data_IF_911392246394
#
_entry.id   IF_911392246394
#
_cell.length_a   1.000
_cell.length_b   1.000
_cell.length_c   1.000
_cell.angle_alpha   90.00
_cell.angle_beta   90.00
_cell.angle_gamma   90.00
#
_symmetry.space_group_name_H-M   'P 1'
#
loop_
_entity.id
_entity.type
_entity.pdbx_description
1 polymer ?
#
# COMPACT_ATOMS: atom_id res chain seq x y z
N UNK A 1 5.24 7.89 -9.58
CA UNK A 1 5.21 6.68 -10.12
C UNK A 1 6.27 6.74 -11.06
N UNK A 2 6.39 7.29 -11.78
CA UNK A 2 7.88 7.35 -12.54
C UNK A 2 9.25 7.44 -12.09
N UNK A 3 9.49 7.51 -10.87
CA UNK A 3 10.45 7.40 -9.79
C UNK A 3 10.66 5.51 -9.88
N UNK A 4 9.22 5.21 -9.02
CA UNK A 4 9.15 3.81 -8.97
C UNK A 4 9.74 3.02 -9.92
N UNK A 5 8.85 3.59 -11.44
CA UNK A 5 9.27 2.55 -12.74
C UNK A 5 10.56 2.72 -13.04
N UNK A 6 11.36 3.99 -13.11
CA UNK A 6 13.08 4.17 -13.25
C UNK A 6 13.54 2.94 -12.16
N UNK A 7 13.19 2.88 -10.89
CA UNK A 7 14.05 2.25 -10.20
C UNK A 7 13.59 0.38 -10.21
N UNK A 8 12.74 0.14 -11.07
CA UNK A 8 12.28 -1.11 -11.06
C UNK A 8 12.91 -1.34 -12.99
N UNK A 9 12.90 -0.38 -13.22
CA UNK A 9 13.96 -0.72 -14.85
C UNK A 9 15.37 -0.75 -14.58
N UNK A 10 15.98 0.18 -13.66
CA UNK A 10 17.08 -0.47 -13.60
C UNK A 10 17.07 -1.83 -12.76
N UNK A 11 16.72 -2.60 -12.05
CA UNK A 11 16.64 -3.65 -11.37
C UNK A 11 16.26 -4.81 -12.37
N UNK A 12 15.42 -4.48 -13.40
CA UNK A 12 15.48 -5.39 -14.43
C UNK A 12 16.20 -5.22 -15.68
N UNK A 13 16.61 -4.46 -15.79
CA UNK A 13 18.15 -3.71 -16.94
C UNK A 13 19.36 -3.58 -16.49
N UNK A 14 19.61 -3.48 -15.83
CA UNK A 14 21.34 -2.84 -14.67
C UNK A 14 21.60 -1.92 -15.62
N UNK A 15 20.84 -0.88 -16.33
CA UNK A 15 21.19 0.73 -16.57
C UNK A 15 20.82 1.53 -16.03
N UNK A 16 22.49 1.79 -15.63
CA UNK A 16 22.97 2.76 -14.85
C UNK A 16 22.37 4.46 -14.85
N UNK A 17 21.73 4.72 -16.09
CA UNK A 17 20.79 5.87 -16.27
C UNK A 17 19.14 5.71 -15.78
N UNK A 18 18.59 4.63 -15.57
CA UNK A 18 17.77 4.74 -14.66
C UNK A 18 18.00 4.88 -12.82
N UNK A 19 19.00 4.29 -12.54
CA UNK A 19 19.55 4.50 -11.07
C UNK A 19 19.79 6.18 -11.05
N UNK A 20 20.30 6.55 -12.19
CA UNK A 20 20.84 8.15 -11.25
C UNK A 20 19.84 8.56 -11.69
N UNK A 21 18.84 8.16 -12.58
CA UNK A 21 17.35 9.48 -12.58
C UNK A 21 16.58 9.28 -10.99
N UNK A 22 16.16 8.15 -10.99
CA UNK A 22 15.76 7.59 -10.23
C UNK A 22 15.84 8.31 -8.69
N UNK A 23 17.93 7.73 -8.46
CA UNK A 23 18.28 8.21 -7.19
C UNK A 23 18.38 9.80 -7.24
N UNK A 24 18.46 10.70 -8.12
CA UNK A 24 18.29 12.25 -8.63
C UNK A 24 17.50 12.43 -8.09
N UNK A 25 16.07 11.96 -8.53
CA UNK A 25 14.95 12.55 -8.08
C UNK A 25 14.60 12.69 -6.73
N UNK A 26 15.40 11.48 -5.66
CA UNK A 26 14.88 11.49 -4.11
C UNK A 26 15.89 12.03 -3.83
N UNK A 27 17.08 12.44 -4.43
CA UNK A 27 18.04 13.58 -3.56
C UNK A 27 17.47 14.94 -3.67
N UNK A 28 16.55 15.42 -4.94
CA UNK A 28 16.12 16.50 -4.87
C UNK A 28 15.19 16.78 -4.20
N UNK A 29 14.13 15.88 -3.86
CA UNK A 29 13.03 15.98 -2.52
C UNK A 29 13.76 15.56 -1.29
N UNK A 30 14.40 15.17 -1.43
CA UNK A 30 15.71 14.88 0.06
C UNK A 30 16.05 16.62 0.59
N UNK A 31 16.40 17.24 -0.47
CA UNK A 31 17.27 18.29 -0.46
C UNK A 31 16.30 19.57 0.15
N UNK A 32 14.93 19.25 -0.61
CA UNK A 32 13.61 20.41 -0.78
C UNK A 32 12.84 20.65 0.54
N UNK A 33 12.57 19.06 0.45
CA UNK A 33 11.08 18.97 1.33
C UNK A 33 11.20 19.69 3.02
N UNK A 34 12.22 19.96 3.59
CA UNK A 34 11.79 20.80 4.35
C UNK A 34 11.91 22.46 4.21
N UNK A 35 12.30 22.93 2.80
CA UNK A 35 12.21 24.37 2.31
C UNK A 35 10.96 24.71 1.94
N UNK A 36 10.09 23.23 1.45
CA UNK A 36 8.55 24.06 0.77
C UNK A 36 7.69 24.09 2.22
N UNK A 37 7.60 25.10 2.27
CA UNK A 37 6.00 25.83 3.24
C UNK A 37 5.02 24.66 2.43
N UNK A 38 4.18 24.54 3.89
CA UNK A 38 3.07 23.73 4.32
C UNK A 38 1.71 23.91 3.10
N UNK A 39 1.37 23.15 2.57
CA UNK A 39 0.17 23.75 1.03
C UNK A 39 -1.08 24.09 1.67
N UNK A 40 -0.94 24.20 3.22
CA UNK A 40 -2.25 24.61 4.56
C UNK A 40 -1.79 25.40 4.96
N UNK A 41 -1.78 26.38 5.71
CA UNK A 41 -1.76 26.84 7.19
C UNK A 41 -2.10 26.16 8.44
N UNK A 42 -1.37 25.62 9.02
CA UNK A 42 -1.93 24.75 10.08
C UNK A 42 -2.03 23.32 9.84
N UNK A 43 -1.40 22.87 8.77
CA UNK A 43 -1.61 21.51 8.22
C UNK A 43 0.01 21.33 7.54
N UNK A 44 0.55 19.94 7.85
CA UNK A 44 1.37 19.60 7.77
C UNK A 44 1.85 19.48 6.57
N UNK A 45 1.17 18.74 5.79
CA UNK A 45 1.42 18.06 4.41
C UNK A 45 2.18 19.41 3.01
N UNK A 46 3.14 19.01 3.20
CA UNK A 46 4.40 20.33 2.10
C UNK A 46 4.04 19.63 0.44
N UNK A 47 3.93 18.33 0.11
CA UNK A 47 4.14 18.07 -1.05
C UNK A 47 2.98 17.86 -2.20
N UNK A 48 1.61 18.12 -1.24
CA UNK A 48 0.04 17.88 -1.70
C UNK A 48 -0.46 18.73 -0.40
N UNK A 49 -1.71 18.92 -1.25
CA UNK A 49 -2.71 19.94 -0.02
C UNK A 49 -3.23 18.83 0.62
N UNK A 50 -3.49 17.56 0.85
CA UNK A 50 -4.01 16.53 1.47
C UNK A 50 -2.91 15.64 2.08
N UNK A 51 -3.17 14.87 3.27
CA UNK A 51 -2.14 14.32 4.03
C UNK A 51 -2.13 13.22 3.34
N UNK A 52 -3.42 12.40 3.28
CA UNK A 52 -3.48 11.53 2.46
C UNK A 52 -2.80 11.17 1.16
N UNK A 53 -2.84 12.03 0.38
CA UNK A 53 -2.28 12.26 -1.00
C UNK A 53 -0.33 12.29 -0.72
N UNK A 54 0.04 12.83 0.33
CA UNK A 54 1.23 12.62 0.37
C UNK A 54 1.75 10.93 1.53
N UNK A 55 0.64 10.48 2.12
CA UNK A 55 0.68 9.03 2.47
C UNK A 55 0.92 7.98 1.06
N UNK A 56 0.26 8.21 0.14
CA UNK A 56 0.07 7.52 -0.87
C UNK A 56 1.56 7.71 -1.23
N UNK A 57 2.14 8.79 -1.50
CA UNK A 57 3.01 9.10 -2.34
C UNK A 57 4.93 8.72 -1.40
N UNK A 58 4.67 9.14 0.71
CA UNK A 58 5.52 8.31 0.95
C UNK A 58 5.86 6.96 0.86
N UNK A 59 4.47 5.95 0.34
CA UNK A 59 4.68 4.65 0.32
C UNK A 59 5.88 4.51 -1.39
N UNK A 60 5.58 5.03 -2.33
CA UNK A 60 6.34 5.65 -3.28
C UNK A 60 7.86 5.53 -3.31
N UNK A 61 8.42 6.64 -2.19
CA UNK A 61 9.22 6.53 -1.75
C UNK A 61 10.07 5.75 -1.25
N UNK A 62 9.60 5.11 -0.34
CA UNK A 62 9.62 3.63 0.33
C UNK A 62 10.37 2.67 -0.95
N UNK A 63 9.09 2.35 -1.30
CA UNK A 63 9.78 1.60 -2.44
C UNK A 63 10.53 1.60 -3.65
N UNK A 64 11.04 2.75 -3.84
CA UNK A 64 12.62 3.62 -4.38
C UNK A 64 14.08 3.34 -3.50
N UNK A 65 13.71 3.19 -2.18
CA UNK A 65 14.48 3.58 -1.20
C UNK A 65 14.45 1.69 -1.14
N UNK A 66 13.86 0.90 -1.18
CA UNK A 66 14.04 -0.28 -1.35
C UNK A 66 14.22 -1.00 -2.25
N UNK A 67 13.82 -0.47 -3.71
CA UNK A 67 14.54 -0.96 -4.65
C UNK A 67 15.61 -0.93 -5.00
N UNK A 68 16.33 0.36 -4.81
CA UNK A 68 18.10 0.62 -4.71
C UNK A 68 18.52 0.74 -3.70
N UNK A 69 18.15 0.15 -2.97
CA UNK A 69 18.86 -0.46 -1.20
C UNK A 69 20.28 -1.17 -1.80
N UNK A 70 20.42 -2.09 -2.46
CA UNK A 70 22.12 -2.04 -2.71
C UNK A 70 22.74 -2.14 -4.29
N UNK A 71 22.00 -1.18 -4.73
CA UNK A 71 22.71 -0.37 -6.57
C UNK A 71 23.39 1.64 -5.44
N UNK A 72 22.98 1.87 -4.32
CA UNK A 72 22.73 3.59 -3.74
C UNK A 72 23.43 3.62 -2.46
N UNK A 73 25.04 4.19 -2.29
CA UNK A 73 25.40 4.23 -1.12
C UNK A 73 25.08 4.44 0.45
N UNK A 74 25.53 3.84 1.46
CA UNK A 74 24.78 4.07 2.66
C UNK A 74 24.62 5.46 3.01
N UNK A 75 25.66 6.43 2.92
CA UNK A 75 25.44 7.72 3.52
C UNK A 75 24.00 8.58 2.53
N UNK A 76 24.39 8.19 1.03
CA UNK A 76 23.17 9.05 0.36
C UNK A 76 21.50 8.03 0.81
N UNK A 77 21.25 7.36 1.22
CA UNK A 77 20.10 6.77 1.55
C UNK A 77 20.15 7.04 2.99
N UNK A 78 20.90 7.23 3.97
CA UNK A 78 20.89 7.94 4.45
C UNK A 78 20.92 9.31 5.04
N UNK A 79 20.81 9.95 3.87
CA UNK A 79 20.44 11.65 3.92
C UNK A 79 18.76 11.61 3.66
N UNK A 80 18.35 10.72 2.63
CA UNK A 80 17.06 10.15 1.93
C UNK A 80 16.34 10.45 3.20
N UNK A 81 17.02 9.13 3.84
CA UNK A 81 16.20 8.65 5.56
C UNK A 81 15.56 10.26 6.17
N UNK A 82 16.67 10.78 6.63
CA UNK A 82 16.99 12.45 7.48
C UNK A 82 16.57 13.56 6.99
N UNK A 83 16.24 13.41 5.40
CA UNK A 83 15.90 14.90 4.99
C UNK A 83 14.53 14.75 4.20
N UNK A 84 13.98 13.22 4.45
CA UNK A 84 12.78 13.16 3.30
C UNK A 84 11.92 12.68 4.04
N UNK A 85 12.35 11.09 4.35
CA UNK A 85 11.63 10.03 5.02
C UNK A 85 10.56 10.58 6.00
N UNK A 86 11.69 10.58 7.03
CA UNK A 86 11.83 10.51 8.38
C UNK A 86 10.81 12.33 8.98
N UNK A 87 10.96 13.50 8.25
CA UNK A 87 10.28 14.14 8.15
C UNK A 87 9.03 14.27 8.03
N UNK A 88 8.85 13.72 6.51
CA UNK A 88 7.49 13.13 6.41
C UNK A 88 6.26 12.34 7.29
N UNK A 89 7.12 11.20 7.94
CA UNK A 89 7.00 10.51 8.74
C UNK A 89 5.87 11.28 9.93
N UNK A 90 7.03 11.75 10.64
CA UNK A 90 6.47 12.89 11.67
C UNK A 90 5.96 13.62 11.25
N UNK A 91 5.09 14.58 10.10
CA UNK A 91 4.42 14.83 9.47
C UNK A 91 2.81 14.69 9.41
N UNK A 92 2.74 12.98 9.05
CA UNK A 92 1.78 12.41 8.52
C UNK A 92 1.42 11.42 10.72
N UNK A 93 2.26 11.54 11.44
CA UNK A 93 1.90 11.28 12.47
C UNK A 93 1.61 12.23 13.49
N UNK A 94 1.48 13.29 13.03
CA UNK A 94 0.76 14.68 13.53
C UNK A 94 -0.78 14.62 13.52
N UNK A 95 -1.20 13.74 12.79
CA UNK A 95 -2.46 14.67 11.98
C UNK A 95 -3.21 13.12 12.36
N UNK A 96 -4.97 13.20 11.85
CA UNK A 96 -6.01 11.71 12.51
C UNK A 96 -5.22 10.84 13.34
N UNK A 97 -5.15 11.33 14.02
CA UNK A 97 -5.20 10.80 15.68
C UNK A 97 -6.75 10.27 16.27
N UNK A 98 -7.30 9.44 15.13
CA UNK A 98 -8.50 8.50 15.11
C UNK A 98 -9.16 7.37 14.38
N UNK A 99 -9.95 6.31 14.11
CA UNK A 99 -9.97 5.77 13.64
C UNK A 99 -10.89 6.56 12.03
N UNK A 100 -10.07 6.49 10.83
CA UNK A 100 -10.64 6.89 9.48
C UNK A 100 -9.68 6.13 8.54
N UNK A 101 -9.65 6.07 7.14
CA UNK A 101 -9.24 5.80 6.15
C UNK A 101 -8.21 6.45 5.77
N UNK A 102 -7.85 7.68 6.05
CA UNK A 102 -6.92 8.63 5.93
C UNK A 102 -5.61 7.90 6.85
N UNK A 103 -5.89 7.93 8.31
CA UNK A 103 -5.28 7.46 9.27
C UNK A 103 -4.45 6.29 8.56
N UNK A 104 -5.38 5.06 8.38
CA UNK A 104 -4.89 3.96 8.19
C UNK A 104 -3.53 4.18 6.93
N UNK A 105 -4.03 4.48 5.65
CA UNK A 105 -3.09 5.20 4.63
C UNK A 105 -1.76 5.64 5.20
N UNK A 106 -2.17 6.20 6.55
CA UNK A 106 -0.99 7.30 6.98
C UNK A 106 -0.12 6.32 7.43
N UNK A 107 -0.95 5.14 8.40
CA UNK A 107 -0.01 3.85 9.12
C UNK A 107 1.02 2.97 8.59
N UNK A 108 -0.31 2.48 7.37
CA UNK A 108 0.48 2.04 6.23
C UNK A 108 1.52 2.52 5.76
N UNK A 109 1.66 3.61 5.55
CA UNK A 109 2.66 4.20 4.54
C UNK A 109 4.09 4.10 5.66
N UNK A 110 3.60 4.79 7.05
CA UNK A 110 5.05 5.27 7.71
C UNK A 110 5.38 3.57 8.06
N UNK A 111 4.42 2.62 8.14
CA UNK A 111 5.16 1.18 8.63
C UNK A 111 5.96 0.68 7.28
N UNK A 112 6.07 1.03 6.03
CA UNK A 112 6.29 0.53 4.56
C UNK A 112 7.96 1.30 4.74
N UNK A 113 8.03 2.15 5.26
CA UNK A 113 8.80 3.23 5.49
C UNK A 113 9.79 2.75 6.33
N UNK A 114 9.24 2.21 7.34
CA UNK A 114 10.10 1.83 8.49
C UNK A 114 10.81 0.30 7.91
N UNK A 115 10.08 -0.49 7.20
CA UNK A 115 10.66 -1.67 6.49
C UNK A 115 11.69 -1.03 5.76
N UNK A 116 11.68 0.03 4.64
CA UNK A 116 13.06 0.29 3.94
C UNK A 116 14.25 0.97 4.47
N UNK A 117 13.75 1.53 5.33
CA UNK A 117 14.75 1.83 6.60
C UNK A 117 15.71 0.83 7.45
N UNK A 118 14.80 -0.26 7.76
CA UNK A 118 14.95 -0.98 9.02
C UNK A 118 14.93 -0.51 10.32
N UNK A 119 13.97 0.83 10.75
CA UNK A 119 13.40 0.64 11.98
C UNK A 119 12.37 0.33 12.49
N UNK A 120 13.09 -0.22 13.14
CA UNK A 120 11.92 -1.19 13.92
C UNK A 120 10.87 -0.57 15.19
N UNK A 121 11.73 0.41 15.75
CA UNK A 121 10.27 1.27 16.32
C UNK A 121 9.64 2.05 15.95
N UNK A 122 9.76 2.66 14.55
CA UNK A 122 8.67 3.15 13.89
C UNK A 122 7.86 2.01 13.12
N UNK A 123 8.21 0.75 12.72
CA UNK A 123 7.95 -0.41 12.93
C UNK A 123 6.14 -0.60 13.74
N UNK A 124 6.61 -0.99 14.65
CA UNK A 124 6.24 -1.15 16.06
C UNK A 124 5.36 -0.03 15.84
N UNK A 125 5.71 1.59 15.94
CA UNK A 125 4.49 2.74 16.56
C UNK A 125 3.69 2.52 15.25
N UNK A 126 3.64 2.33 14.54
CA UNK A 126 2.96 2.06 12.85
C UNK A 126 1.80 1.24 13.20
N UNK A 127 2.12 0.17 13.67
CA UNK A 127 1.35 -1.39 13.53
C UNK A 127 0.46 -1.25 14.95
N UNK A 128 1.25 -1.16 16.28
CA UNK A 128 0.81 -1.36 17.79
C UNK A 128 0.61 0.15 18.12
N UNK A 129 1.11 0.94 17.36
CA UNK A 129 0.60 2.62 18.22
C UNK A 129 -0.44 2.66 18.92
N UNK A 130 -0.77 3.39 19.70
CA UNK A 130 -2.36 4.34 19.67
C UNK A 130 -3.05 4.24 18.57
N UNK A 131 -2.89 5.05 17.56
CA UNK A 131 -3.69 4.71 16.32
C UNK A 131 -3.21 3.82 14.87
N UNK A 132 -2.43 2.72 15.26
CA UNK A 132 -1.77 2.14 14.41
C UNK A 132 -2.06 0.98 13.65
N UNK A 133 -2.05 0.47 12.59
CA UNK A 133 -2.47 -0.40 11.79
C UNK A 133 -3.93 -1.32 12.74
N UNK A 134 -3.06 -1.61 13.27
CA UNK A 134 -4.29 -3.18 14.22
C UNK A 134 -5.23 -2.33 14.87
N UNK A 135 -5.07 -1.07 15.42
CA UNK A 135 -6.48 -0.09 15.93
C UNK A 135 -7.25 0.24 14.70
N UNK A 136 -6.75 0.54 13.95
CA UNK A 136 -7.79 1.03 12.67
C UNK A 136 -8.71 0.03 12.44
N UNK A 137 -7.86 -1.54 11.99
CA UNK A 137 -8.22 -2.74 11.40
C UNK A 137 -9.48 -3.05 12.81
N UNK A 138 -9.57 -3.23 14.45
CA UNK A 138 -10.35 -3.37 15.47
C UNK A 138 -11.78 -2.70 14.86
N UNK A 139 -11.35 -1.41 15.23
CA UNK A 139 -12.21 -0.38 15.54
C UNK A 139 -12.96 -0.02 14.34
N UNK A 140 -12.17 0.07 13.02
CA UNK A 140 -13.03 0.22 11.99
C UNK A 140 -13.63 -0.76 10.90
N UNK A 141 -13.68 -2.00 11.31
CA UNK A 141 -13.89 -2.71 10.51
C UNK A 141 -15.13 -3.36 11.18
N UNK A 142 -16.68 -3.73 10.68
CA UNK A 142 -17.74 -3.81 11.25
C UNK A 142 -17.49 -5.56 11.24
N UNK A 143 -18.51 -6.37 12.04
CA UNK A 143 -18.48 -7.19 12.12
C UNK A 143 -18.88 -8.58 10.87
N UNK A 144 -19.55 -7.63 9.77
CA UNK A 144 -19.51 -8.48 8.67
C UNK A 144 -18.78 -8.25 7.34
N UNK A 145 -17.28 -7.24 8.08
CA UNK A 145 -16.59 -6.76 7.05
C UNK A 145 -16.47 -5.83 6.38
N UNK A 146 -16.97 -5.07 6.92
CA UNK A 146 -17.19 -3.99 5.69
C UNK A 146 -16.60 -2.45 6.59
N UNK A 147 -16.34 -1.17 5.98
CA UNK A 147 -15.44 -0.12 6.67
C UNK A 147 -16.67 0.81 7.31
N UNK A 148 -15.94 0.90 8.59
CA UNK A 148 -17.56 1.65 9.11
C UNK A 148 -18.14 3.26 8.31
N UNK A 149 -17.18 3.64 7.74
CA UNK A 149 -17.76 4.98 6.59
C UNK A 149 -18.35 4.35 5.54
N UNK A 150 -19.04 3.50 5.41
CA UNK A 150 -20.54 2.40 4.70
C UNK A 150 -20.64 3.04 3.33
N UNK A 151 -19.18 3.31 2.59
CA UNK A 151 -18.59 3.61 1.58
C UNK A 151 -18.23 2.18 0.39
N UNK A 152 -18.38 1.39 -0.31
CA UNK A 152 -17.58 0.07 -0.82
C UNK A 152 -16.19 0.98 -1.43
N UNK A 153 -16.31 1.87 -1.74
CA UNK A 153 -15.27 2.98 -2.31
C UNK A 153 -14.02 2.88 -1.26
N UNK A 154 -14.25 3.44 -0.11
CA UNK A 154 -13.47 3.45 0.76
C UNK A 154 -13.31 1.75 1.41
N UNK A 155 -14.14 0.91 1.84
CA UNK A 155 -14.07 -0.47 1.72
C UNK A 155 -12.81 -1.04 0.58
N UNK A 156 -12.56 -0.87 -0.43
CA UNK A 156 -11.70 -1.16 -1.28
C UNK A 156 -10.55 -0.63 -1.09
N UNK A 157 -10.86 1.04 -0.41
CA UNK A 157 -9.55 1.79 -0.53
C UNK A 157 -8.92 1.35 0.65
N UNK A 158 -9.48 1.32 2.17
CA UNK A 158 -9.03 0.49 3.20
C UNK A 158 -7.88 -1.03 3.12
N UNK A 159 -9.11 -1.77 2.28
CA UNK A 159 -8.60 -3.14 1.60
C UNK A 159 -7.21 -2.81 1.06
N UNK A 160 -6.69 -1.80 0.02
CA UNK A 160 -5.46 -1.84 -0.95
C UNK A 160 -4.63 -1.12 0.03
N UNK A 161 -4.99 -0.60 1.02
CA UNK A 161 -3.88 0.01 2.10
C UNK A 161 -3.30 -1.32 2.98
N UNK A 162 -3.76 -2.06 3.12
CA UNK A 162 -3.34 -3.52 4.02
C UNK A 162 -2.73 -4.36 2.97
N UNK A 163 -2.97 -4.36 1.70
CA UNK A 163 -3.03 -5.05 0.52
C UNK A 163 -1.13 -4.40 0.24
N UNK A 164 -1.11 -3.23 0.34
CA UNK A 164 0.22 -2.27 0.13
C UNK A 164 1.19 -3.14 1.08
N UNK A 165 0.76 -2.48 2.59
CA UNK A 165 1.40 -2.99 3.35
C UNK A 165 2.02 -4.55 3.67
N UNK A 166 0.99 -5.21 3.37
CA UNK A 166 1.39 -6.65 3.07
C UNK A 166 2.50 -7.31 1.96
N UNK A 167 1.70 -6.20 0.86
CA UNK A 167 3.04 -6.80 0.35
C UNK A 167 4.77 -6.32 0.46
N UNK A 168 4.78 -5.15 1.04
CA UNK A 168 6.12 -4.62 1.36
C UNK A 168 6.47 -5.82 2.94
N UNK A 169 5.62 -6.08 3.71
CA UNK A 169 6.25 -6.93 4.65
C UNK A 169 6.25 -8.15 4.08
N UNK A 170 5.46 -8.78 3.35
CA UNK A 170 6.04 -10.16 2.30
C UNK A 170 7.16 -10.18 2.08
N UNK A 171 7.44 -8.95 0.86
CA UNK A 171 8.99 -9.11 0.64
C UNK A 171 10.32 -8.75 1.61
N UNK A 172 9.77 -8.23 2.92
CA UNK A 172 10.66 -7.75 4.11
C UNK A 172 10.18 -9.24 4.92
N UNK A 173 9.69 -10.44 4.55
CA UNK A 173 10.24 -11.70 5.27
C UNK A 173 9.03 -11.59 6.54
N UNK A 174 8.07 -10.41 6.84
CA UNK A 174 7.32 -10.27 8.11
C UNK A 174 5.43 -10.12 7.89
N UNK A 175 5.63 -11.19 6.39
CA UNK A 175 4.01 -10.95 6.50
C UNK A 175 2.97 -12.01 7.65
N UNK A 176 3.31 -12.69 8.22
CA UNK A 176 3.24 -13.41 9.25
C UNK A 176 2.65 -12.62 10.62
N UNK A 177 3.38 -11.43 10.63
CA UNK A 177 3.40 -10.46 11.75
C UNK A 177 2.09 -9.38 11.81
N UNK A 178 1.04 -9.75 10.24
CA UNK A 178 0.54 -9.15 9.50
C UNK A 178 -0.41 -10.42 9.23
N UNK A 179 -1.26 -11.35 9.68
CA UNK A 179 -1.98 -12.91 9.68
C UNK A 179 -3.39 -12.04 9.72
N UNK A 180 -3.38 -11.20 10.93
CA UNK A 180 -5.02 -10.92 11.24
C UNK A 180 -5.83 -9.54 10.60
N UNK A 181 -4.62 -9.21 10.02
CA UNK A 181 -4.61 -7.74 9.39
C UNK A 181 -5.27 -8.44 8.11
N UNK A 182 -4.15 -8.57 7.47
CA UNK A 182 -4.39 -9.58 5.95
C UNK A 182 -5.67 -10.21 5.56
N UNK A 183 -5.93 -11.08 6.45
CA UNK A 183 -7.10 -11.70 6.95
C UNK A 183 -8.10 -10.85 6.63
N UNK A 184 -8.36 -9.71 7.44
CA UNK A 184 -9.29 -9.00 7.65
C UNK A 184 -9.61 -8.33 6.21
N UNK A 185 -8.44 -7.70 5.54
CA UNK A 185 -7.93 -7.21 4.46
C UNK A 185 -9.14 -7.81 2.86
N UNK A 186 -9.04 -9.14 3.03
CA UNK A 186 -9.50 -10.68 2.32
C UNK A 186 -10.99 -10.39 2.45
N UNK A 187 -11.38 -10.35 3.46
CA UNK A 187 -12.90 -10.39 4.01
C UNK A 187 -13.04 -8.82 3.47
N UNK A 188 -12.64 -7.85 3.64
CA UNK A 188 -12.97 -6.45 2.96
C UNK A 188 -13.06 -6.24 1.57
N UNK A 189 -12.29 -7.46 0.65
CA UNK A 189 -12.62 -7.33 -0.59
C UNK A 189 -13.72 -8.32 -0.81
N UNK A 190 -14.46 -9.29 0.00
CA UNK A 190 -15.18 -10.37 -0.58
C UNK A 190 -16.15 -10.08 -0.49
N UNK A 191 -16.62 -9.25 1.00
CA UNK A 191 -17.79 -8.76 1.49
C UNK A 191 -18.41 -8.40 0.83
N UNK A 192 -17.66 -7.07 -0.12
CA UNK A 192 -18.84 -6.29 -0.76
C UNK A 192 -19.58 -7.59 -2.05
N UNK A 193 -18.66 -8.49 -2.42
CA UNK A 193 -19.31 -9.44 -3.72
C UNK A 193 -20.92 -10.08 -3.16
N UNK A 194 -20.63 -9.91 -2.00
CA UNK A 194 -22.50 -10.80 -1.32
C UNK A 194 -23.44 -10.07 -1.87
N UNK A 195 -23.16 -8.30 -1.54
CA UNK A 195 -24.37 -7.48 -2.69
C UNK A 195 -24.44 -7.26 -3.64
N UNK A 196 -23.63 -8.06 -4.05
CA UNK A 196 -24.10 -8.29 -5.61
C UNK A 196 -25.59 -8.14 -6.34
N UNK A 197 -25.64 -6.87 -7.29
CA UNK A 197 -26.95 -7.43 -8.06
C UNK A 197 -27.58 -7.87 -9.21
N UNK A 198 -27.98 -8.95 -9.71
CA UNK A 198 -28.43 -9.63 -10.22
C UNK A 198 -27.74 -9.45 -11.62
N UNK A 199 -27.18 -8.22 -12.13
CA UNK A 199 -26.35 -8.00 -13.08
C UNK A 199 -25.33 -7.89 -13.21
N UNK A 200 -24.73 -8.08 -11.31
CA UNK A 200 -23.41 -8.38 -11.43
C UNK A 200 -22.81 -7.41 -10.43
N UNK A 201 -23.05 -6.01 -10.74
CA UNK A 201 -22.83 -4.75 -10.27
C UNK A 201 -23.23 -4.87 -8.74
N UNK A 202 -21.83 -4.05 -8.00
CA UNK A 202 -21.84 -3.35 -6.72
C UNK A 202 -23.37 -2.22 -6.15
N UNK A 203 -23.44 -2.34 -4.92
CA UNK A 203 -24.64 -1.15 -5.22
C UNK A 203 -23.29 -0.16 -4.58
N UNK A 204 -23.89 1.24 -4.65
CA UNK A 204 -22.91 2.18 -4.72
C UNK A 204 -23.36 3.07 -2.74
N UNK A 205 -23.47 3.10 -2.17
CA UNK A 205 -24.24 3.62 -0.78
C UNK A 205 -23.17 4.35 -0.32
N UNK A 206 -23.93 5.75 0.22
CA UNK A 206 -23.07 6.84 1.12
C UNK A 206 -21.57 7.61 0.48
N UNK A 207 -20.86 7.97 0.96
CA UNK A 207 -20.23 8.62 -0.02
C UNK A 207 -19.20 8.16 -1.27
N UNK A 208 -20.16 7.96 -2.28
CA UNK A 208 -19.83 7.24 -3.21
C UNK A 208 -20.03 7.48 -4.75
N UNK A 209 -19.36 8.40 -5.52
CA UNK A 209 -20.18 8.57 -6.79
C UNK A 209 -20.06 7.93 -8.21
N UNK A 210 -21.30 8.21 -8.88
CA UNK A 210 -21.41 7.44 -10.17
C UNK A 210 -22.36 5.84 -9.54
N UNK A 211 -22.60 5.39 -10.60
CA UNK A 211 -23.31 4.18 -10.93
C UNK A 211 -22.29 2.87 -10.29
N UNK A 212 -23.30 2.28 -9.63
CA UNK A 212 -23.01 0.80 -9.43
C UNK A 212 -22.10 0.18 -10.50
N UNK A 213 -20.36 -0.10 -9.81
CA UNK A 213 -19.43 -0.34 -10.80
C UNK A 213 -19.15 -2.24 -10.77
N UNK A 214 -18.57 -2.84 -11.37
CA UNK A 214 -18.01 -4.50 -11.29
C UNK A 214 -16.51 -4.22 -10.03
N UNK A 215 -16.58 -5.31 -9.74
CA UNK A 215 -14.83 -5.02 -8.68
C UNK A 215 -13.99 -4.71 -9.85
N UNK A 216 -12.65 -4.12 -8.98
CA UNK A 216 -11.77 -4.04 -9.39
C UNK A 216 -10.96 -5.28 -10.23
N UNK A 217 -10.30 -4.92 -11.18
CA UNK A 217 -9.73 -6.68 -11.62
C UNK A 217 -8.36 -6.28 -11.13
N UNK A 218 -7.20 -5.23 -11.06
CA UNK A 218 -5.97 -4.34 -10.94
C UNK A 218 -6.12 -5.13 -9.22
N UNK A 219 -7.23 -4.59 -8.34
CA UNK A 219 -7.31 -4.83 -6.93
C UNK A 219 -6.91 -6.17 -6.48
N UNK A 220 -7.60 -7.46 -7.19
CA UNK A 220 -8.36 -8.81 -7.25
C UNK A 220 -6.88 -9.57 -7.77
N UNK A 221 -6.19 -8.60 -8.54
CA UNK A 221 -4.74 -9.41 -9.36
C UNK A 221 -3.98 -9.07 -8.07
N UNK A 222 -4.11 -7.81 -6.92
CA UNK A 222 -2.87 -7.35 -6.06
C UNK A 222 -3.10 -8.32 -5.02
N UNK A 223 -4.50 -8.58 -4.77
CA UNK A 223 -4.78 -9.46 -3.51
C UNK A 223 -4.45 -10.59 -3.59
N UNK A 224 -4.11 -11.14 -4.41
CA UNK A 224 -3.39 -12.56 -5.08
C UNK A 224 -2.09 -12.50 -4.34
N UNK A 225 -1.42 -11.40 -4.53
CA UNK A 225 -0.06 -12.24 -3.97
C UNK A 225 -0.12 -11.93 -2.74
N UNK A 226 -0.77 -11.20 -2.05
CA UNK A 226 -1.11 -11.52 -0.34
C UNK A 226 -1.37 -12.65 0.07
N UNK A 227 -2.47 -12.82 -0.93
CA UNK A 227 -3.59 -14.29 -0.40
C UNK A 227 -4.10 -14.89 -1.42
N UNK A 228 -4.03 -16.20 -1.51
CA UNK A 228 -4.17 -16.86 -2.79
C UNK A 228 -6.24 -16.98 -2.65
N UNK A 229 -6.49 -15.96 -3.60
CA UNK A 229 -7.85 -16.69 -3.94
C UNK A 229 -8.37 -16.73 -5.33
N UNK A 230 -9.37 -17.88 -5.30
CA UNK A 230 -9.89 -17.83 -7.17
C UNK A 230 -10.52 -16.63 -7.33
N UNK A 231 -10.94 -15.74 -7.11
CA UNK A 231 -10.89 -14.26 -7.63
C UNK A 231 -9.95 -13.36 -8.17
N UNK A 232 -8.76 -13.87 -7.33
CA UNK A 232 -7.84 -13.13 -7.58
C UNK A 232 -7.02 -13.90 -8.69
N UNK A 233 -6.97 -15.15 -8.75
CA UNK A 233 -6.20 -15.78 -9.76
C UNK A 233 -6.06 -15.88 -11.20
N UNK A 234 -7.58 -15.76 -11.70
CA UNK A 234 -7.76 -15.29 -13.19
C UNK A 234 -7.17 -13.85 -13.05
N UNK A 235 -7.10 -13.05 -12.56
CA UNK A 235 -7.28 -11.71 -12.80
C UNK A 235 -5.36 -11.46 -12.78
N UNK A 236 -4.92 -12.09 -11.71
CA UNK A 236 -3.00 -12.00 -11.29
C UNK A 236 -2.21 -12.59 -12.66
N UNK A 237 -3.40 -13.72 -13.48
CA UNK A 237 -2.63 -14.02 -14.57
C UNK A 237 -2.99 -13.56 -16.25
N UNK A 238 -4.00 -12.51 -16.16
CA UNK A 238 -4.44 -11.37 -17.17
C UNK A 238 -3.18 -10.11 -16.99
N UNK A 239 -3.32 -9.64 -15.59
CA UNK A 239 -2.99 -8.57 -14.94
C UNK A 239 -1.20 -7.97 -15.64
N UNK A 240 -0.71 -7.69 -16.50
CA UNK A 240 0.42 -6.88 -16.63
C UNK A 240 1.00 -6.27 -16.20
N UNK A 241 1.81 -6.36 -15.05
CA UNK A 241 2.05 -4.54 -14.97
C UNK A 241 4.02 -4.68 -13.99
N UNK A 242 4.53 -3.68 -13.82
CA UNK A 242 6.15 -3.84 -13.86
C UNK A 242 6.46 -4.75 -12.15
N UNK A 243 5.16 -4.84 -11.74
CA UNK A 243 5.70 -5.22 -10.63
C UNK A 243 5.68 -7.08 -10.51
N UNK A 244 4.64 -7.30 -11.18
CA UNK A 244 4.61 -8.46 -11.68
C UNK A 244 5.63 -9.08 -12.30
N UNK A 245 6.55 -8.29 -12.96
CA UNK A 245 8.05 -8.63 -13.78
C UNK A 245 8.73 -8.75 -12.54
N UNK A 246 8.82 -8.40 -11.66
CA UNK A 246 10.03 -8.20 -10.65
C UNK A 246 9.54 -9.53 -9.57
N UNK A 247 8.54 -9.58 -9.39
CA UNK A 247 8.11 -10.11 -8.01
C UNK A 247 6.87 -10.93 -8.97
N UNK A 248 6.86 -11.78 -9.60
CA UNK A 248 6.12 -12.74 -10.20
C UNK A 248 4.44 -13.00 -9.14
N UNK A 249 3.67 -13.58 -9.82
CA UNK A 249 2.55 -13.83 -8.41
C UNK A 249 2.91 -15.25 -8.32
N UNK A 250 2.48 -15.54 -7.09
CA UNK A 250 2.93 -16.96 -6.89
C UNK A 250 1.71 -18.26 -7.82
N UNK A 251 2.77 -19.20 -7.99
CA UNK A 251 1.89 -20.20 -9.30
C UNK A 251 0.65 -20.64 -8.60
N UNK A 252 0.16 -20.27 -9.77
CA UNK A 252 -1.73 -21.12 -9.08
C UNK A 252 -1.18 -22.59 -8.44
N UNK A 253 -2.16 -22.56 -7.24
CA UNK A 253 -2.29 -23.90 -6.67
C UNK A 253 -3.12 -25.08 -7.89
N UNK A 254 -2.14 -25.83 -7.83
CA UNK A 254 -2.47 -27.20 -8.97
C UNK A 254 -3.79 -27.70 -8.27
N UNK A 255 -5.13 -27.24 -8.95
CA UNK A 255 -6.93 -27.98 -8.71
C UNK A 255 -6.53 -29.20 -8.89
N UNK A 256 -6.20 -29.86 -7.93
CA UNK A 256 -6.21 -31.10 -8.20
C UNK A 256 -7.78 -31.51 -8.56
N UNK A 257 -8.11 -32.09 -9.90
CA UNK A 257 -8.92 -33.50 -10.42
C UNK A 257 -9.68 -33.99 -9.50
N UNK A 258 -11.01 -32.75 -9.10
CA UNK A 258 -11.73 -33.93 -8.21
C UNK A 258 -12.01 -35.24 -9.39
N UNK A 259 -11.35 -36.19 -8.20
CA UNK A 259 -12.00 -37.35 -9.00
C UNK A 259 -13.87 -37.69 -9.80
N UNK A 260 -13.72 -37.64 -11.10
CA UNK A 260 -15.37 -37.84 -11.25
C UNK A 260 -15.93 -38.96 -10.62
N UNK A 261 -17.02 -38.52 -10.03
CA UNK A 261 -18.09 -39.70 -9.30
C UNK A 261 -18.27 -39.88 -10.83
N UNK A 262 -18.34 -41.53 -10.88
CA UNK A 262 -18.74 -42.31 -11.80
C UNK A 262 -20.06 -42.69 -11.70
#
# INVERSE_FOLDING_TARGET
ETMVRAAQLHRLTGEAAFLDWAAGQMDFYAANFLLWEPQRPGHPARLFWQTLTEATNLVKFADVCRLLAGAVEAERRERWRRELLEPEVRALNSTQQQVHNIALWQRCAVAQVALAVGDEAMWRGAIDGPWGVRRQVAEGVTSDYFWYEQSLGYNAYVAQALLSLGTAAGLAGRADELSHELAVAQNLLLSPLLLRFPDGRLPNPADSRGAARAPDPEVLARSYRVFPTTLGLEEAVRVRDWNTLLDPPPAPPRVGRSPRSR
#
